data_IF_245186170529
#
_entry.id   IF_245186170529
#
_cell.length_a   1.000
_cell.length_b   1.000
_cell.length_c   1.000
_cell.angle_alpha   90.00
_cell.angle_beta   90.00
_cell.angle_gamma   90.00
#
_symmetry.space_group_name_H-M   'P 1'
#
loop_
_entity.id
_entity.type
_entity.pdbx_description
1 polymer ?
#
# COMPACT_ATOMS: atom_id res chain seq x y z
N UNK A 1 -7.24 -25.17 -2.33
CA UNK A 1 -6.42 -24.08 -2.72
C UNK A 1 -8.21 -23.38 -2.94
N UNK A 2 -8.44 -22.71 -2.15
CA UNK A 2 -10.20 -21.48 -2.12
C UNK A 2 -9.78 -20.51 -2.72
N UNK A 3 -10.47 -20.13 -3.19
CA UNK A 3 -11.14 -18.28 -3.74
C UNK A 3 -10.71 -17.59 -3.01
N UNK A 4 -9.89 -16.64 -3.12
CA UNK A 4 -9.56 -15.53 -2.10
C UNK A 4 -10.95 -14.84 -1.81
N UNK A 5 -10.95 -14.35 -0.90
CA UNK A 5 -12.45 -13.77 -0.71
C UNK A 5 -12.50 -12.83 -1.28
N UNK A 6 -11.45 -11.77 -1.44
CA UNK A 6 -11.77 -10.49 -2.48
C UNK A 6 -11.92 -10.57 -3.78
N UNK A 7 -10.97 -11.98 -4.52
CA UNK A 7 -11.17 -12.51 -5.83
C UNK A 7 -12.70 -12.59 -5.98
N UNK A 8 -13.26 -13.47 -5.03
CA UNK A 8 -15.06 -13.40 -4.99
C UNK A 8 -15.65 -12.27 -5.04
N UNK A 9 -15.84 -11.77 -4.71
CA UNK A 9 -16.04 -10.27 -4.61
C UNK A 9 -16.13 -9.66 -5.93
N UNK A 10 -14.64 -9.48 -6.17
CA UNK A 10 -14.65 -8.90 -7.01
C UNK A 10 -15.45 -9.37 -8.51
N UNK A 11 -15.51 -10.69 -8.62
CA UNK A 11 -15.78 -11.65 -9.59
C UNK A 11 -17.66 -11.27 -9.91
N UNK A 12 -18.11 -10.92 -9.31
CA UNK A 12 -19.46 -10.36 -8.92
C UNK A 12 -19.48 -9.05 -9.31
N UNK A 13 -19.28 -8.23 -8.97
CA UNK A 13 -18.69 -6.87 -9.44
C UNK A 13 -18.09 -6.78 -10.87
N UNK A 14 -17.37 -7.77 -11.31
CA UNK A 14 -16.90 -7.75 -13.02
C UNK A 14 -18.18 -8.66 -13.83
N UNK A 15 -19.14 -9.91 -13.45
CA UNK A 15 -20.41 -10.25 -13.94
C UNK A 15 -21.46 -9.26 -14.25
N UNK A 16 -21.50 -8.36 -12.83
CA UNK A 16 -22.77 -7.27 -12.69
C UNK A 16 -22.27 -5.87 -13.74
N UNK A 17 -20.64 -5.94 -14.76
CA UNK A 17 -20.33 -5.13 -15.62
C UNK A 17 -19.74 -3.85 -14.83
N UNK A 18 -19.75 -4.19 -13.66
CA UNK A 18 -19.45 -2.60 -12.66
C UNK A 18 -17.92 -2.77 -12.56
N UNK A 19 -17.16 -3.44 -12.63
CA UNK A 19 -15.24 -3.80 -12.55
C UNK A 19 -15.10 -4.12 -14.16
N UNK A 20 -13.90 -2.99 -14.63
CA UNK A 20 -13.57 -4.05 -15.66
C UNK A 20 -11.90 -3.89 -15.40
N UNK A 21 -10.81 -4.91 -16.48
CA UNK A 21 -9.47 -4.79 -15.89
C UNK A 21 -9.15 -3.63 -16.34
N UNK A 22 -7.84 -2.91 -15.18
CA UNK A 22 -7.50 -1.50 -16.25
C UNK A 22 -6.01 -2.26 -16.74
N UNK A 23 -5.61 -1.47 -17.93
CA UNK A 23 -4.09 -1.84 -18.48
C UNK A 23 -3.17 -1.33 -17.88
N UNK A 24 -1.91 -1.50 -17.11
CA UNK A 24 -0.60 -1.38 -17.64
C UNK A 24 -0.18 -0.43 -19.29
N UNK A 25 0.62 1.01 -19.32
CA UNK A 25 1.16 1.15 -20.21
C UNK A 25 1.74 0.15 -21.39
N UNK A 26 1.81 -1.15 -20.69
CA UNK A 26 2.41 -2.06 -21.51
C UNK A 26 1.53 -2.98 -22.03
N UNK A 27 0.16 -2.34 -22.02
CA UNK A 27 -1.19 -3.24 -22.27
C UNK A 27 -1.30 -4.70 -21.35
N UNK A 28 -0.89 -4.91 -20.26
CA UNK A 28 -0.42 -6.01 -19.38
C UNK A 28 -1.69 -5.70 -18.29
N UNK A 29 -2.66 -6.57 -17.66
CA UNK A 29 -3.23 -6.51 -16.60
C UNK A 29 -2.12 -6.72 -15.02
N UNK A 30 -2.92 -5.77 -14.44
CA UNK A 30 -2.22 -5.50 -12.84
C UNK A 30 -3.05 -6.37 -12.03
N UNK A 31 -3.56 -7.63 -11.61
CA UNK A 31 -3.91 -8.31 -10.87
C UNK A 31 -3.33 -9.46 -10.21
N UNK A 32 -2.45 -8.99 -9.06
CA UNK A 32 -1.50 -9.68 -8.19
C UNK A 32 -2.45 -9.87 -6.98
N UNK A 33 -2.30 -10.81 -6.31
CA UNK A 33 -2.58 -11.25 -4.55
C UNK A 33 -3.00 -9.61 -3.95
N UNK A 34 -1.93 -8.89 -3.76
CA UNK A 34 -1.85 -7.84 -3.09
C UNK A 34 -2.47 -6.73 -3.61
N UNK A 35 -2.08 -6.36 -5.06
CA UNK A 35 -2.80 -4.82 -5.41
C UNK A 35 -3.11 -5.42 -6.89
N UNK A 36 -4.61 -5.02 -6.71
CA UNK A 36 -5.08 -5.05 -8.43
C UNK A 36 -5.67 -3.74 -8.78
N UNK A 37 -5.58 -3.52 -10.10
CA UNK A 37 -5.51 -2.08 -11.23
C UNK A 37 -6.75 -2.33 -11.51
N UNK A 38 -7.68 -1.88 -11.52
CA UNK A 38 -8.99 -1.91 -12.17
C UNK A 38 -9.72 -0.58 -12.42
N UNK A 39 -10.81 -0.81 -13.43
CA UNK A 39 -11.77 0.71 -13.86
C UNK A 39 -12.91 -0.16 -13.10
N UNK A 40 -13.54 1.62 -12.93
CA UNK A 40 -15.29 1.66 -13.11
C UNK A 40 -15.45 1.57 -14.38
N UNK A 41 -16.72 0.77 -15.25
CA UNK A 41 -16.68 0.17 -16.54
C UNK A 41 -17.48 1.78 -16.90
N UNK A 42 -18.50 2.15 -15.93
CA UNK A 42 -19.64 3.28 -16.26
C UNK A 42 -18.22 4.57 -16.74
N UNK A 43 -18.11 5.20 -15.32
CA UNK A 43 -17.44 6.22 -15.46
C UNK A 43 -16.06 6.49 -15.67
N UNK A 44 -15.72 5.11 -16.22
CA UNK A 44 -13.75 5.30 -16.71
C UNK A 44 -12.89 5.45 -15.29
N UNK A 45 -13.47 5.79 -14.53
CA UNK A 45 -12.08 5.99 -13.42
C UNK A 45 -11.60 4.46 -12.99
N UNK A 46 -10.49 4.95 -12.49
CA UNK A 46 -9.22 3.64 -12.14
C UNK A 46 -9.58 3.63 -11.41
N UNK A 47 -10.06 2.34 -10.34
CA UNK A 47 -9.45 1.58 -9.07
C UNK A 47 -8.49 1.19 -8.96
N UNK A 48 -7.79 1.51 -7.72
CA UNK A 48 -6.58 0.93 -6.80
C UNK A 48 -6.38 -0.32 -6.08
N UNK A 49 -6.71 -1.39 -5.68
CA UNK A 49 -7.59 -2.24 -4.86
C UNK A 49 -5.90 -3.03 -4.27
N UNK A 50 -5.44 -2.37 -2.84
CA UNK A 50 -4.33 -3.44 -2.22
C UNK A 50 -5.30 -3.91 -0.96
N UNK A 51 -4.68 -4.97 -1.19
CA UNK A 51 -4.99 -6.36 0.34
C UNK A 51 -3.66 -5.96 1.22
N UNK A 52 -3.82 -6.44 2.54
CA UNK A 52 -3.25 -6.30 3.85
C UNK A 52 -3.46 -7.03 5.01
N UNK A 53 -2.35 -7.73 5.65
CA UNK A 53 -2.93 -7.80 6.90
C UNK A 53 -2.81 -6.81 7.85
N UNK A 54 -3.85 -7.10 9.37
CA UNK A 54 -3.75 -6.04 10.12
C UNK A 54 -2.72 -5.69 10.81
N UNK A 55 -1.72 -6.41 10.68
CA UNK A 55 -0.08 -5.99 11.37
C UNK A 55 0.54 -5.59 10.26
N UNK A 56 0.34 -5.60 9.13
CA UNK A 56 1.15 -4.41 8.27
C UNK A 56 0.28 -3.03 7.99
N UNK A 57 -1.10 -3.01 8.34
CA UNK A 57 -1.65 -1.76 8.24
C UNK A 57 -1.69 -0.46 8.53
N UNK A 58 -0.75 -0.12 9.67
CA UNK A 58 -0.46 1.24 9.29
C UNK A 58 1.07 1.33 8.54
N UNK A 59 1.37 0.41 7.93
CA UNK A 59 2.59 0.96 6.60
C UNK A 59 1.84 1.49 5.83
N UNK A 60 0.86 0.44 5.41
CA UNK A 60 -0.26 0.18 4.15
C UNK A 60 -0.72 1.46 3.81
N UNK A 61 -1.05 2.23 4.96
CA UNK A 61 -1.92 3.37 5.07
C UNK A 61 -0.87 4.35 4.68
N UNK A 62 0.19 4.44 5.79
CA UNK A 62 1.54 5.38 4.88
C UNK A 62 1.74 5.58 3.54
N UNK A 63 2.12 4.31 3.00
CA UNK A 63 2.45 3.97 1.73
C UNK A 63 1.89 4.50 1.01
N UNK A 64 0.05 4.48 1.01
CA UNK A 64 -0.85 4.27 0.03
C UNK A 64 -1.45 5.54 0.14
N UNK A 65 -1.41 6.25 1.26
CA UNK A 65 -1.85 7.95 1.08
C UNK A 65 -0.70 8.66 0.64
N UNK A 66 0.09 8.49 0.61
CA UNK A 66 1.42 8.89 0.18
C UNK A 66 1.52 10.63 0.77
N UNK A 67 2.55 11.16 0.30
CA UNK A 67 2.91 11.18 -1.16
C UNK A 67 4.27 10.94 -0.98
N UNK A 68 5.16 10.66 -2.51
CA UNK A 68 5.94 10.01 -3.18
C UNK A 68 7.23 10.66 -2.46
N UNK A 69 6.96 12.15 -2.20
CA UNK A 69 8.35 12.75 -1.01
C UNK A 69 8.35 12.07 -0.02
N UNK A 70 7.04 12.11 1.03
CA UNK A 70 6.90 11.66 1.91
C UNK A 70 7.52 9.87 2.35
N UNK A 71 7.33 9.34 1.25
CA UNK A 71 7.17 7.95 1.42
C UNK A 71 9.36 7.76 1.15
N UNK A 72 9.93 8.54 0.24
CA UNK A 72 11.14 8.93 0.25
C UNK A 72 11.79 9.39 1.35
N UNK A 73 11.37 10.70 2.15
CA UNK A 73 12.00 11.21 2.85
C UNK A 73 12.21 9.88 4.57
N UNK A 74 11.15 9.02 4.63
CA UNK A 74 10.91 7.79 5.38
C UNK A 74 11.66 7.05 5.01
N UNK A 75 12.01 6.50 3.71
CA UNK A 75 13.08 5.16 3.71
C UNK A 75 14.55 5.65 3.63
N UNK A 76 14.60 7.32 2.99
CA UNK A 76 16.09 7.62 3.32
C UNK A 76 16.38 7.90 4.77
N UNK A 77 15.65 8.36 5.66
CA UNK A 77 15.70 8.45 6.95
C UNK A 77 16.05 7.27 7.38
N UNK A 78 15.45 6.12 7.33
CA UNK A 78 15.84 4.75 7.63
C UNK A 78 16.82 4.48 7.05
N UNK A 79 17.29 4.42 5.62
CA UNK A 79 18.53 3.99 5.61
C UNK A 79 19.67 4.70 6.27
N UNK A 80 19.80 6.12 6.33
CA UNK A 80 20.51 6.73 7.50
C UNK A 80 21.04 6.20 8.67
N UNK A 81 19.90 5.18 9.56
CA UNK A 81 19.68 4.84 10.58
C UNK A 81 20.47 3.41 10.27
N UNK A 82 20.90 2.85 9.13
CA UNK A 82 21.32 1.34 8.85
C UNK A 82 20.02 0.84 8.96
N UNK A 83 18.72 1.09 8.95
CA UNK A 83 17.16 0.44 8.74
C UNK A 83 16.92 0.20 7.19
N UNK A 84 15.78 -1.13 7.06
CA UNK A 84 15.58 -0.75 5.78
C UNK A 84 13.72 -0.99 5.97
N UNK A 85 13.31 -0.12 4.81
CA UNK A 85 11.89 0.12 5.53
C UNK A 85 11.15 -0.85 4.48
N UNK A 86 9.71 -1.66 5.08
CA UNK A 86 8.97 -2.58 4.46
C UNK A 86 7.97 -2.00 3.54
N UNK A 87 7.84 -1.40 2.41
CA UNK A 87 6.39 -0.81 2.03
C UNK A 87 5.13 -1.99 2.13
N UNK A 88 5.47 -3.02 1.88
CA UNK A 88 4.30 -4.56 1.94
C UNK A 88 4.44 -5.16 3.20
N UNK A 89 5.23 -4.76 4.48
CA UNK A 89 5.20 -5.67 5.97
C UNK A 89 5.33 -4.60 7.31
N UNK A 90 5.37 -4.85 8.01
CA UNK A 90 5.03 -4.16 9.69
C UNK A 90 5.94 -2.65 10.04
N UNK A 91 7.08 -2.36 9.36
CA UNK A 91 8.02 -1.31 9.81
C UNK A 91 9.02 -1.81 9.36
N UNK A 92 10.43 -1.80 10.16
CA UNK A 92 11.45 -1.52 9.62
C UNK A 92 12.41 -2.75 10.06
N UNK A 93 13.50 -3.15 8.98
CA UNK A 93 14.48 -4.38 9.71
C UNK A 93 15.80 -3.24 10.16
N UNK A 94 16.32 -3.44 11.52
CA UNK A 94 17.40 -3.05 11.59
C UNK A 94 18.78 -3.99 12.54
N UNK A 95 19.28 -3.86 12.56
CA UNK A 95 20.68 -4.95 13.17
C UNK A 95 20.25 -5.24 14.39
N UNK A 96 19.78 -4.46 14.84
CA UNK A 96 19.59 -4.97 16.50
C UNK A 96 17.88 -5.69 16.65
N UNK A 97 17.41 -6.13 15.29
CA UNK A 97 16.02 -6.43 15.07
C UNK A 97 14.90 -6.10 14.16
N UNK A 98 14.02 -6.80 14.35
CA UNK A 98 12.47 -6.10 13.43
C UNK A 98 11.83 -4.69 14.73
N UNK A 99 11.90 -3.70 13.80
CA UNK A 99 10.76 -2.55 14.47
C UNK A 99 9.36 -3.04 13.75
N UNK A 100 8.23 -3.10 14.85
CA UNK A 100 6.90 -3.34 14.53
C UNK A 100 5.94 -1.96 14.92
N UNK A 101 5.60 -0.94 13.67
CA UNK A 101 4.95 -0.36 14.11
C UNK A 101 3.11 -0.61 14.08
N UNK A 102 2.60 -0.39 14.98
CA UNK A 102 1.10 -0.27 15.34
C UNK A 102 0.63 0.94 14.58
N UNK A 103 0.57 2.09 14.77
CA UNK A 103 0.02 3.40 14.52
C UNK A 103 1.19 3.99 13.08
N UNK A 104 0.53 5.01 12.07
CA UNK A 104 0.96 5.55 11.25
C UNK A 104 2.03 6.52 11.72
N UNK A 105 1.71 7.26 12.80
CA UNK A 105 2.79 8.19 14.08
C UNK A 105 4.14 6.93 13.90
N UNK A 106 3.53 6.15 14.73
CA UNK A 106 4.89 5.08 14.90
C UNK A 106 6.20 5.14 13.33
N UNK A 107 5.64 4.85 12.54
CA UNK A 107 6.46 4.92 10.75
C UNK A 107 6.93 5.95 10.94
N UNK A 108 6.46 6.92 11.50
CA UNK A 108 7.02 8.51 11.24
C UNK A 108 8.69 8.38 12.62
N UNK A 109 8.52 8.51 13.25
CA UNK A 109 8.87 8.16 14.90
C UNK A 109 9.73 7.05 15.02
N UNK A 110 9.81 6.25 14.10
CA UNK A 110 10.93 5.19 14.44
C UNK A 110 11.88 5.36 13.45
N UNK A 111 11.71 6.81 12.57
CA UNK A 111 12.78 7.04 11.67
C UNK A 111 13.04 8.64 12.14
N UNK A 112 12.60 9.12 13.19
CA UNK A 112 13.00 10.47 13.80
C UNK A 112 12.12 11.52 13.26
N UNK A 113 11.55 11.25 12.27
CA UNK A 113 10.45 12.36 12.05
C UNK A 113 9.43 12.78 12.47
N UNK A 114 8.88 13.69 12.57
CA UNK A 114 7.58 14.21 12.49
C UNK A 114 6.56 13.68 12.23
N UNK A 115 5.60 13.11 12.77
CA UNK A 115 4.51 12.98 12.34
C UNK A 115 3.59 13.72 11.49
N UNK A 116 2.92 13.21 10.20
CA UNK A 116 2.59 14.45 9.04
C UNK A 116 0.77 14.04 9.25
N UNK A 117 -0.11 14.60 8.99
CA UNK A 117 -1.52 14.66 8.90
C UNK A 117 -1.22 14.29 6.86
N UNK A 118 -2.52 14.10 6.78
CA UNK A 118 -2.80 13.01 5.54
C UNK A 118 -2.42 14.35 4.48
N UNK A 119 -3.08 15.75 4.76
CA UNK A 119 -3.24 16.80 4.24
C UNK A 119 -1.77 17.67 3.82
N UNK A 120 -1.13 17.03 4.33
CA UNK A 120 0.57 18.00 4.93
C UNK A 120 1.91 16.73 4.17
N UNK A 121 1.01 15.68 3.70
CA UNK A 121 1.99 14.78 2.57
C UNK A 121 2.16 15.11 1.34
N UNK A 122 2.56 16.30 1.03
CA UNK A 122 2.81 15.92 -0.31
C UNK A 122 4.06 15.34 -0.87
#
# INVERSE_FOLDING_TARGET
>A
GGVDQLDRELGALFIQGILGYRLNKLGSRVYGPKNKLLSHVESGIGIDIFSTDAKCWPVALVVRTGGKETNKRIATAALRKGYRFHAYGSGFSTPDGAIVCHSEREVFEAVGLRYLETWERC
#
